data_IF_445329585401
#
_entry.id   IF_445329585401
#
_cell.length_a   1.000
_cell.length_b   1.000
_cell.length_c   1.000
_cell.angle_alpha   90.00
_cell.angle_beta   90.00
_cell.angle_gamma   90.00
#
_symmetry.space_group_name_H-M   'P 1'
#
loop_
_entity.id
_entity.type
_entity.pdbx_description
1 polymer ?
#
# COMPACT_ATOMS: atom_id res chain seq x y z
N UNK A 1 4.86 0.96 -17.65
CA UNK A 1 3.38 1.67 -18.04
C UNK A 1 3.51 3.73 -17.16
N UNK A 2 2.79 4.08 -18.04
CA UNK A 2 2.22 5.51 -17.41
C UNK A 2 1.16 5.61 -17.47
N UNK A 3 0.38 5.79 -16.60
CA UNK A 3 -1.48 6.22 -16.06
C UNK A 3 -1.00 7.70 -15.78
N UNK A 4 -2.02 9.07 -16.30
CA UNK A 4 -2.08 10.25 -15.53
C UNK A 4 -3.35 10.78 -15.65
N UNK A 5 -4.20 10.89 -14.64
CA UNK A 5 -5.23 10.85 -14.63
C UNK A 5 -5.88 12.24 -13.76
N UNK A 6 -6.42 12.97 -13.28
CA UNK A 6 -7.00 14.22 -13.12
C UNK A 6 -8.14 14.35 -12.68
N UNK A 7 -8.41 14.90 -11.18
CA UNK A 7 -9.34 15.12 -10.92
C UNK A 7 -9.68 16.41 -9.94
N UNK A 8 -10.24 17.41 -10.06
CA UNK A 8 -10.72 18.50 -9.14
C UNK A 8 -9.61 19.43 -9.07
N UNK A 9 -8.38 19.19 -9.99
CA UNK A 9 -7.18 20.04 -9.66
C UNK A 9 -5.90 19.27 -9.17
N UNK A 10 -6.56 18.25 -8.84
CA UNK A 10 -5.40 17.06 -8.58
C UNK A 10 -4.80 16.18 -9.55
N UNK A 11 -3.52 15.79 -9.77
CA UNK A 11 -3.24 14.94 -10.92
C UNK A 11 -2.71 13.66 -10.38
N UNK A 12 -2.86 12.23 -10.35
CA UNK A 12 -2.23 11.31 -9.93
C UNK A 12 -1.48 11.05 -11.62
N UNK A 13 -0.19 10.51 -11.17
CA UNK A 13 0.50 9.60 -11.69
C UNK A 13 1.18 8.50 -11.53
N UNK A 14 0.70 7.42 -12.08
CA UNK A 14 1.00 6.18 -12.00
C UNK A 14 2.03 5.32 -12.68
N UNK A 15 3.11 5.34 -12.32
CA UNK A 15 4.42 4.46 -12.92
C UNK A 15 4.92 2.84 -12.54
N UNK A 16 4.45 2.42 -13.24
CA UNK A 16 4.90 0.91 -13.47
C UNK A 16 6.37 0.66 -14.12
N UNK A 17 7.21 0.44 -13.61
CA UNK A 17 8.56 0.23 -14.17
C UNK A 17 8.92 1.37 -15.08
N UNK A 18 9.36 2.96 -14.87
CA UNK A 18 10.00 3.91 -15.59
C UNK A 18 10.83 3.94 -15.94
N UNK A 19 11.06 4.34 -16.83
CA UNK A 19 12.35 4.77 -17.84
C UNK A 19 13.11 5.94 -17.43
N UNK A 20 14.55 5.76 -17.38
CA UNK A 20 15.32 7.24 -16.95
C UNK A 20 14.94 8.59 -17.75
N UNK A 21 14.25 8.51 -19.17
CA UNK A 21 13.33 9.77 -19.90
C UNK A 21 11.79 9.75 -19.10
N UNK A 22 11.08 8.81 -18.35
CA UNK A 22 10.17 8.95 -18.10
C UNK A 22 10.26 9.92 -16.98
N UNK A 23 11.00 9.51 -15.66
CA UNK A 23 11.36 10.01 -14.29
C UNK A 23 12.25 11.43 -14.83
N UNK A 24 13.01 11.85 -15.34
CA UNK A 24 13.44 13.40 -16.27
C UNK A 24 12.01 13.75 -16.34
N UNK A 25 11.46 13.72 -17.24
CA UNK A 25 10.27 14.23 -17.69
C UNK A 25 9.22 15.03 -16.51
N UNK A 26 8.69 13.59 -15.79
CA UNK A 26 7.75 13.84 -14.23
C UNK A 26 8.70 14.52 -13.47
N UNK A 27 10.00 14.44 -13.17
CA UNK A 27 10.85 15.47 -12.50
C UNK A 27 10.36 17.44 -12.79
N UNK A 28 10.56 17.44 -13.84
CA UNK A 28 10.78 18.48 -14.26
C UNK A 28 9.38 19.14 -14.48
N UNK A 29 7.94 18.57 -14.42
CA UNK A 29 6.68 18.64 -14.52
C UNK A 29 6.44 19.23 -13.22
N UNK A 30 7.17 18.59 -12.40
CA UNK A 30 6.16 18.63 -10.63
C UNK A 30 7.44 19.43 -10.13
N UNK A 31 8.12 19.70 -10.48
CA UNK A 31 9.55 20.06 -9.41
C UNK A 31 10.50 19.27 -8.62
N UNK A 32 10.41 17.86 -8.81
CA UNK A 32 10.67 16.95 -7.83
C UNK A 32 12.01 16.91 -7.75
N UNK A 33 12.54 16.89 -6.44
CA UNK A 33 13.83 17.19 -6.18
C UNK A 33 14.67 15.93 -6.50
N UNK A 34 15.70 16.45 -7.17
CA UNK A 34 16.61 15.61 -7.75
C UNK A 34 17.62 14.33 -7.54
N UNK A 35 17.77 13.86 -5.84
CA UNK A 35 17.50 13.01 -5.01
C UNK A 35 16.24 11.67 -5.54
N UNK A 36 14.99 12.44 -4.65
CA UNK A 36 13.99 11.80 -5.33
C UNK A 36 14.08 10.99 -6.63
N UNK A 37 14.10 12.17 -7.76
CA UNK A 37 14.12 11.66 -8.86
C UNK A 37 15.08 10.46 -9.24
N UNK A 38 16.40 10.45 -8.78
CA UNK A 38 17.57 9.38 -9.32
C UNK A 38 16.86 8.20 -8.06
N UNK A 39 16.49 8.27 -6.88
CA UNK A 39 15.63 6.87 -6.72
C UNK A 39 14.53 6.28 -7.26
N UNK A 40 13.46 7.18 -7.66
CA UNK A 40 12.62 6.60 -8.69
C UNK A 40 13.06 5.63 -9.59
N UNK A 41 14.75 5.64 -9.92
CA UNK A 41 14.89 5.05 -11.47
C UNK A 41 15.22 3.56 -10.88
N UNK A 42 15.23 2.70 -9.40
CA UNK A 42 15.55 1.56 -9.24
C UNK A 42 15.01 1.21 -8.07
N UNK A 43 14.95 0.00 -7.52
CA UNK A 43 13.88 -0.16 -6.16
C UNK A 43 15.02 0.61 -5.25
N UNK A 44 14.88 1.05 -3.85
CA UNK A 44 15.04 1.37 -2.75
C UNK A 44 14.74 0.34 -2.07
N UNK A 45 16.50 -0.05 -1.21
CA UNK A 45 16.93 -0.81 -0.24
C UNK A 45 15.72 -0.69 0.80
N UNK A 46 15.39 0.33 1.07
CA UNK A 46 14.69 0.61 2.29
C UNK A 46 13.22 1.67 2.58
N UNK A 47 12.73 0.81 2.95
CA UNK A 47 10.84 2.21 3.63
C UNK A 47 11.40 3.12 4.01
N UNK A 48 10.70 4.33 4.23
CA UNK A 48 11.15 5.80 4.78
C UNK A 48 9.91 7.04 4.57
N UNK A 49 10.16 8.04 4.87
CA UNK A 49 9.54 9.12 4.88
C UNK A 49 10.84 10.85 4.98
N UNK A 50 10.42 11.07 3.40
CA UNK A 50 11.18 12.47 3.72
C UNK A 50 10.48 13.41 3.08
N UNK A 51 10.42 14.50 3.77
CA UNK A 51 10.01 15.69 3.44
C UNK A 51 10.54 17.18 3.01
N UNK A 52 10.50 17.17 1.64
CA UNK A 52 11.24 18.48 0.70
C UNK A 52 10.39 19.46 1.02
N UNK A 53 10.42 20.78 -0.02
CA UNK A 53 10.12 21.81 -0.23
C UNK A 53 8.36 21.88 -0.25
N UNK A 54 8.41 20.61 -1.43
CA UNK A 54 7.25 20.63 -2.67
C UNK A 54 6.60 19.26 -2.60
N UNK A 55 7.27 18.74 -1.76
CA UNK A 55 6.81 17.04 -1.48
C UNK A 55 7.23 16.21 -0.87
N UNK A 56 6.15 15.36 -0.05
CA UNK A 56 6.62 14.08 0.55
C UNK A 56 7.22 13.04 -0.43
N UNK A 57 8.19 12.81 0.22
CA UNK A 57 8.48 11.35 -0.44
C UNK A 57 8.52 9.91 0.80
N UNK A 58 7.23 9.37 0.22
CA UNK A 58 7.55 7.59 1.21
C UNK A 58 7.08 6.92 0.39
N UNK A 59 8.50 5.89 0.98
CA UNK A 59 8.17 4.26 0.75
C UNK A 59 7.67 3.11 1.18
N UNK A 60 6.61 2.78 0.80
CA UNK A 60 6.49 1.62 1.59
C UNK A 60 6.40 0.43 0.61
N UNK A 61 6.44 -0.92 1.22
CA UNK A 61 6.41 -2.41 0.93
C UNK A 61 4.55 -2.81 1.33
N UNK A 62 4.16 -3.58 -0.04
CA UNK A 62 3.00 -4.11 -0.18
C UNK A 62 3.48 -5.62 -0.52
N UNK A 63 2.28 -6.43 -0.15
CA UNK A 63 2.36 -7.88 -0.02
C UNK A 63 1.71 -8.03 -2.01
N UNK A 64 2.50 -8.68 -2.70
CA UNK A 64 2.03 -9.28 -3.98
C UNK A 64 1.95 -10.53 -3.84
N UNK A 65 0.83 -10.89 -4.54
CA UNK A 65 0.68 -12.22 -4.87
C UNK A 65 1.46 -13.15 -6.01
N UNK A 66 1.91 -14.27 -5.43
CA UNK A 66 3.09 -14.68 -6.21
C UNK A 66 4.21 -14.47 -6.26
N UNK A 67 4.76 -13.01 -5.65
CA UNK A 67 6.10 -12.18 -6.51
C UNK A 67 6.65 -11.61 -4.82
N UNK A 68 6.16 -12.13 -3.07
CA UNK A 68 6.54 -11.58 -2.09
C UNK A 68 6.05 -10.23 -1.97
N UNK A 69 7.11 -8.92 -1.73
CA UNK A 69 6.71 -7.61 -1.76
C UNK A 69 7.26 -7.01 -2.47
N UNK A 70 6.36 -6.01 -2.75
CA UNK A 70 6.55 -5.08 -4.04
C UNK A 70 6.37 -3.73 -3.04
N UNK A 71 7.47 -2.90 -3.89
CA UNK A 71 7.84 -1.32 -3.16
C UNK A 71 6.84 -0.11 -4.01
N UNK A 72 5.88 0.32 -2.76
CA UNK A 72 5.73 1.33 -4.03
C UNK A 72 5.95 2.82 -3.36
N UNK A 73 6.62 3.50 -3.90
CA UNK A 73 6.85 4.95 -4.12
C UNK A 73 5.82 6.25 -4.09
N UNK A 74 5.74 6.79 -2.93
CA UNK A 74 4.82 8.00 -3.53
C UNK A 74 5.20 9.19 -2.98
N UNK A 75 5.33 10.33 -3.81
CA UNK A 75 5.48 11.29 -4.33
C UNK A 75 4.13 12.25 -4.31
N UNK A 76 4.37 12.85 -2.63
CA UNK A 76 2.81 13.41 -2.24
C UNK A 76 2.95 14.97 -2.52
N UNK A 77 2.78 15.82 -3.61
CA UNK A 77 2.52 17.33 -4.23
C UNK A 77 1.44 18.02 -2.81
N UNK A 78 1.10 19.06 -2.91
CA UNK A 78 0.13 19.46 -2.80
C UNK A 78 -1.51 19.78 -3.82
N UNK A 79 -0.95 18.99 -4.95
CA UNK A 79 -1.61 19.08 -5.88
C UNK A 79 -1.36 17.76 -6.77
N UNK A 80 -0.33 17.33 -6.59
CA UNK A 80 -0.13 16.08 -7.52
C UNK A 80 0.15 14.80 -6.55
N UNK A 81 0.24 13.79 -7.10
CA UNK A 81 0.49 12.68 -6.81
C UNK A 81 1.31 11.25 -7.58
N UNK A 82 2.45 11.18 -7.48
CA UNK A 82 2.93 10.34 -8.16
C UNK A 82 3.22 8.94 -7.01
N UNK A 83 2.87 7.65 -8.30
CA UNK A 83 3.19 6.58 -7.75
C UNK A 83 4.04 5.71 -8.44
N UNK A 84 5.05 5.60 -7.87
CA UNK A 84 6.40 4.91 -8.56
C UNK A 84 6.29 3.00 -8.23
N UNK A 85 5.86 1.79 -8.72
CA UNK A 85 6.35 0.56 -8.35
C UNK A 85 6.54 0.17 -9.73
N UNK A 86 7.44 -1.49 -9.42
CA UNK A 86 8.54 -1.95 -10.13
C UNK A 86 7.85 -3.42 -10.45
N UNK A 87 6.85 -4.01 -9.21
CA UNK A 87 5.99 -4.96 -9.89
C UNK A 87 4.80 -4.58 -10.28
N UNK A 88 4.32 -5.85 -11.04
CA UNK A 88 2.67 -5.24 -11.60
C UNK A 88 1.94 -4.81 -9.89
N UNK A 89 0.78 -3.82 -9.61
CA UNK A 89 -0.03 -4.55 -8.81
C UNK A 89 -1.21 -3.86 -9.37
N UNK A 90 -2.32 -5.09 -9.14
CA UNK A 90 -3.89 -4.62 -9.91
C UNK A 90 -4.50 -4.14 -9.90
N UNK A 91 -4.32 -3.63 -8.33
CA UNK A 91 -5.14 -2.25 -7.50
C UNK A 91 -4.77 -0.79 -8.18
N UNK A 92 -4.08 -0.29 -8.71
CA UNK A 92 -3.58 0.70 -9.70
C UNK A 92 -4.25 0.88 -10.34
N UNK A 93 -4.88 -0.05 -11.33
CA UNK A 93 -5.42 -0.20 -12.88
C UNK A 93 -6.78 0.31 -12.39
N UNK A 94 -7.19 -0.95 -11.39
CA UNK A 94 -8.79 -0.08 -11.15
C UNK A 94 -8.92 1.05 -9.97
N UNK A 95 -7.98 1.80 -9.39
CA UNK A 95 -8.21 2.78 -8.19
C UNK A 95 -7.59 3.75 -9.35
N UNK A 96 -7.04 3.91 -10.56
CA UNK A 96 -7.04 5.15 -11.59
C UNK A 96 -8.09 5.08 -12.42
N UNK A 97 -9.14 4.60 -12.98
CA UNK A 97 -10.36 4.03 -13.64
C UNK A 97 -11.54 4.85 -12.26
N UNK A 98 -11.29 4.44 -10.94
CA UNK A 98 -12.21 4.96 -10.02
C UNK A 98 -11.83 6.37 -9.77
N UNK A 99 -10.89 7.06 -10.15
CA UNK A 99 -10.14 8.12 -9.70
C UNK A 99 -10.36 9.30 -10.60
N UNK A 100 -10.57 8.76 -11.60
CA UNK A 100 -11.38 9.59 -12.93
C UNK A 100 -12.41 9.74 -12.89
N UNK A 101 -13.01 8.78 -12.20
CA UNK A 101 -14.86 9.00 -11.93
C UNK A 101 -15.28 9.35 -11.12
N UNK A 102 -14.45 9.66 -10.24
CA UNK A 102 -14.31 10.60 -9.02
C UNK A 102 -15.04 9.50 -7.76
N UNK A 103 -15.09 8.13 -8.10
CA UNK A 103 -15.99 7.54 -7.44
C UNK A 103 -14.90 6.86 -5.77
N UNK A 104 -12.88 6.64 -6.01
CA UNK A 104 -12.24 6.89 -5.39
C UNK A 104 -12.67 7.64 -4.27
N UNK A 105 -13.07 8.96 -4.34
CA UNK A 105 -13.31 10.06 -3.18
C UNK A 105 -15.19 9.70 -2.62
N UNK A 106 -15.52 9.05 -3.01
CA UNK A 106 -16.66 8.22 -2.16
C UNK A 106 -18.38 9.42 -2.89
N UNK A 107 -19.03 9.15 -2.10
CA UNK A 107 -20.39 10.14 -2.68
C UNK A 107 -19.86 12.10 -1.95
N UNK A 108 -18.97 12.70 -1.89
CA UNK A 108 -18.50 13.63 -1.10
C UNK A 108 -18.23 14.63 -2.33
N UNK A 109 -19.23 14.76 -3.07
CA UNK A 109 -19.19 16.03 -3.33
C UNK A 109 -18.81 16.98 -3.36
N UNK A 110 -18.67 17.62 -1.88
CA UNK A 110 -18.49 18.87 -1.76
C UNK A 110 -17.08 19.09 -0.56
N UNK A 111 -16.24 17.35 -0.54
CA UNK A 111 -14.60 17.96 -0.21
C UNK A 111 -14.16 18.42 -0.77
N UNK A 112 -13.04 19.52 -0.21
CA UNK A 112 -12.01 19.67 -0.81
C UNK A 112 -11.18 18.57 -1.47
N UNK A 113 -10.36 18.31 -2.11
CA UNK A 113 -9.72 17.29 -2.74
C UNK A 113 -8.72 18.16 -2.73
N UNK A 114 -7.35 17.27 -2.37
CA UNK A 114 -5.87 17.57 -1.90
C UNK A 114 -5.40 16.50 -2.08
N UNK A 115 -3.96 16.55 -2.34
CA UNK A 115 -2.95 15.15 -2.73
C UNK A 115 -2.98 14.28 -1.56
N UNK A 116 -3.29 15.41 -0.40
CA UNK A 116 -3.08 14.12 0.81
C UNK A 116 -4.79 13.34 0.95
N UNK A 117 -5.86 13.91 0.58
CA UNK A 117 -6.40 13.33 0.38
C UNK A 117 -6.89 12.12 -0.28
N UNK A 118 -6.36 12.44 -1.82
CA UNK A 118 -6.05 11.37 -2.89
C UNK A 118 -4.92 9.67 -2.13
N UNK A 119 -4.02 10.38 -1.59
CA UNK A 119 -2.94 9.45 -1.00
C UNK A 119 -3.72 8.56 0.16
N UNK A 120 -4.41 9.17 1.29
CA UNK A 120 -5.51 8.63 1.92
C UNK A 120 -6.65 7.55 0.93
N UNK A 121 -7.12 7.47 0.20
CA UNK A 121 -7.95 7.09 -0.53
C UNK A 121 -6.92 5.60 -1.15
N UNK A 122 -6.09 5.99 -2.01
CA UNK A 122 -5.44 5.29 -2.73
C UNK A 122 -4.94 3.99 -1.44
N UNK A 123 -4.21 4.30 -0.27
CA UNK A 123 -3.49 3.62 0.69
C UNK A 123 -4.54 3.18 1.52
N UNK A 124 -5.83 3.28 1.76
CA UNK A 124 -7.08 2.46 2.22
C UNK A 124 -7.91 1.64 1.41
N UNK A 125 -7.90 1.98 0.04
CA UNK A 125 -7.65 0.73 -1.03
C UNK A 125 -6.96 -0.59 -1.13
N UNK A 126 -5.20 0.17 -0.66
CA UNK A 126 -4.56 -1.18 -0.80
C UNK A 126 -4.86 -1.86 0.73
N UNK A 127 -5.11 -1.72 1.62
CA UNK A 127 -5.40 -1.67 3.17
C UNK A 127 -6.68 -2.69 2.99
N UNK A 128 -7.66 -2.51 2.45
CA UNK A 128 -8.63 -3.30 1.46
C UNK A 128 -8.43 -4.32 0.94
N UNK A 129 -7.52 -4.44 -0.28
CA UNK A 129 -7.02 -5.32 -0.87
C UNK A 129 -6.44 -6.33 0.14
N UNK A 130 -5.38 -6.17 1.21
CA UNK A 130 -4.53 -6.78 2.11
C UNK A 130 -5.87 -7.08 3.15
N UNK A 131 -6.77 -6.47 3.23
CA UNK A 131 -8.40 -7.48 4.48
C UNK A 131 -8.93 -8.67 3.11
N UNK A 132 -8.94 -8.13 2.26
CA UNK A 132 -9.82 -9.15 1.24
C UNK A 132 -8.85 -10.52 1.12
N UNK A 133 -7.29 -10.20 1.03
CA UNK A 133 -6.71 -11.58 1.18
C UNK A 133 -6.48 -11.98 2.46
N UNK A 134 -6.94 -11.79 3.66
CA UNK A 134 -6.76 -12.29 5.09
C UNK A 134 -8.07 -13.34 5.18
N UNK A 135 -8.97 -12.71 4.52
CA UNK A 135 -10.19 -13.18 4.20
C UNK A 135 -10.57 -14.47 3.32
N UNK A 136 -9.48 -14.80 2.67
CA UNK A 136 -9.32 -16.03 1.58
C UNK A 136 -8.59 -16.72 2.70
N UNK A 137 -7.17 -16.16 3.48
CA UNK A 137 -6.32 -17.05 4.52
C UNK A 137 -7.39 -18.01 5.70
N UNK A 138 -8.06 -16.78 5.97
CA UNK A 138 -9.11 -17.68 7.10
C UNK A 138 -10.07 -18.56 6.45
N UNK A 139 -10.34 -18.58 5.17
CA UNK A 139 -10.98 -19.40 4.60
C UNK A 139 -9.83 -21.01 4.27
N UNK A 140 -8.87 -20.79 4.16
CA UNK A 140 -8.15 -21.75 4.11
C UNK A 140 -7.82 -22.37 5.03
N UNK A 141 -7.63 -21.68 6.23
CA UNK A 141 -7.81 -22.03 7.69
C UNK A 141 -8.68 -23.13 8.00
N UNK A 142 -9.80 -22.51 7.96
CA UNK A 142 -11.00 -23.35 8.44
C UNK A 142 -11.18 -25.06 7.23
N UNK A 143 -10.30 -24.83 6.17
CA UNK A 143 -10.23 -25.84 5.11
C UNK A 143 -9.29 -26.77 5.81
N UNK A 144 -7.99 -26.08 6.56
CA UNK A 144 -7.39 -26.77 7.49
C UNK A 144 -7.68 -27.45 8.62
N UNK A 145 -8.51 -27.11 9.19
CA UNK A 145 -8.85 -27.67 10.28
C UNK A 145 -10.27 -28.66 10.18
N UNK A 146 -10.86 -28.88 8.77
CA UNK A 146 -11.60 -29.75 8.36
C UNK A 146 -10.89 -31.16 7.96
N UNK A 147 -9.81 -31.29 7.31
CA UNK A 147 -8.95 -31.99 6.79
C UNK A 147 -8.38 -32.91 8.09
N UNK A 148 -7.77 -32.03 9.51
CA UNK A 148 -7.34 -33.24 10.15
C UNK A 148 -8.48 -34.50 11.19
N UNK A 149 -9.60 -33.85 10.90
CA UNK A 149 -10.76 -34.74 10.87
C UNK A 149 -11.06 -35.77 9.77
N UNK A 150 -10.44 -35.34 9.03
CA UNK A 150 -10.69 -36.43 7.35
C UNK A 150 -9.44 -37.06 7.10
N UNK A 151 -8.12 -37.25 8.09
CA UNK A 151 -7.24 -37.91 7.55
C UNK A 151 -6.48 -37.66 6.80
N UNK A 152 -6.49 -36.34 6.27
CA UNK A 152 -5.52 -35.94 4.67
C UNK A 152 -4.62 -35.13 5.10
N UNK A 153 -3.61 -36.00 6.06
CA UNK A 153 -1.78 -35.11 6.85
C UNK A 153 -1.45 -34.70 5.84
N UNK A 154 -0.87 -35.10 4.75
CA UNK A 154 0.01 -34.78 3.95
C UNK A 154 -0.45 -33.94 3.25
N UNK A 155 -1.63 -33.69 2.99
CA UNK A 155 -2.39 -32.45 2.43
C UNK A 155 -2.19 -31.38 3.18
N UNK A 156 -2.83 -31.72 4.60
CA UNK A 156 -2.60 -30.87 5.17
C UNK A 156 -1.35 -29.86 5.58
N UNK A 157 -0.25 -30.30 6.04
CA UNK A 157 0.76 -29.86 6.16
C UNK A 157 1.41 -28.99 4.86
N UNK A 158 1.22 -29.48 3.55
CA UNK A 158 1.66 -28.42 2.70
C UNK A 158 0.21 -27.02 2.56
N UNK A 159 -0.66 -27.29 2.98
CA UNK A 159 -1.54 -25.82 3.10
C UNK A 159 -1.19 -25.60 4.65
N UNK A 160 -0.62 -25.42 5.52
CA UNK A 160 -0.75 -25.17 6.21
C UNK A 160 1.03 -24.30 6.04
N UNK A 161 1.76 -24.54 5.61
CA UNK A 161 3.35 -24.19 5.09
C UNK A 161 3.03 -23.17 4.02
N UNK A 162 1.82 -23.40 3.06
CA UNK A 162 1.67 -22.32 2.34
C UNK A 162 0.82 -20.99 2.91
N UNK A 163 -0.12 -21.08 3.90
CA UNK A 163 -0.56 -20.27 4.52
C UNK A 163 0.60 -19.31 5.70
N UNK A 164 1.47 -20.11 6.04
CA UNK A 164 2.46 -19.69 6.67
C UNK A 164 3.58 -18.81 6.16
N UNK A 165 3.64 -18.88 4.91
CA UNK A 165 4.68 -18.45 4.09
C UNK A 165 3.75 -17.34 3.74
N UNK A 166 2.70 -17.10 3.23
CA UNK A 166 1.94 -15.82 3.21
C UNK A 166 1.63 -14.95 4.30
N UNK A 167 1.07 -15.81 5.52
CA UNK A 167 1.68 -14.79 6.98
C UNK A 167 2.72 -13.97 7.11
N UNK A 168 3.56 -14.63 6.78
CA UNK A 168 4.98 -13.96 6.66
C UNK A 168 5.61 -13.19 5.93
N UNK A 169 5.18 -13.35 4.64
CA UNK A 169 5.05 -12.40 3.72
C UNK A 169 4.33 -11.02 3.90
N UNK A 170 3.27 -10.77 4.03
CA UNK A 170 2.02 -9.97 5.09
C UNK A 170 2.99 -9.36 6.08
N UNK A 171 3.38 -10.10 6.65
CA UNK A 171 4.13 -9.40 7.98
C UNK A 171 5.39 -8.44 7.70
N UNK A 172 6.18 -8.98 6.83
CA UNK A 172 6.90 -8.49 6.23
C UNK A 172 7.57 -7.11 5.57
N UNK A 173 6.06 -7.23 4.60
CA UNK A 173 5.79 -5.82 3.81
C UNK A 173 5.13 -5.20 4.64
N UNK A 174 4.62 -5.06 5.91
CA UNK A 174 3.56 -3.92 6.22
C UNK A 174 4.78 -3.70 7.89
N UNK A 175 5.30 -4.78 8.27
CA UNK A 175 6.38 -4.27 9.20
C UNK A 175 6.65 -2.93 9.67
N UNK A 176 6.94 -2.01 8.59
CA UNK A 176 7.41 -0.50 8.83
C UNK A 176 6.35 0.60 8.84
N UNK A 177 5.07 0.32 8.35
CA UNK A 177 4.22 0.99 7.91
C UNK A 177 3.59 1.96 9.18
N UNK A 178 4.04 1.47 10.65
CA UNK A 178 3.19 2.16 12.03
C UNK A 178 4.28 3.05 11.72
N UNK A 179 5.54 2.83 12.26
CA UNK A 179 6.81 4.00 12.51
C UNK A 179 6.41 4.84 10.90
N UNK A 180 6.55 4.72 10.08
CA UNK A 180 6.37 5.67 8.70
C UNK A 180 5.06 6.46 8.77
N UNK A 181 3.75 5.57 8.75
CA UNK A 181 2.59 6.36 8.99
C UNK A 181 2.76 7.77 10.21
N UNK A 182 3.89 7.98 11.28
CA UNK A 182 3.87 8.30 12.65
C UNK A 182 5.00 9.26 12.71
N UNK A 183 5.80 8.89 11.03
CA UNK A 183 6.49 10.19 10.81
C UNK A 183 6.17 11.01 9.68
N UNK A 184 4.86 10.18 8.84
CA UNK A 184 4.55 10.94 7.84
C UNK A 184 3.26 11.94 8.34
N UNK A 185 2.90 11.87 9.95
CA UNK A 185 1.73 12.44 10.55
C UNK A 185 2.76 13.67 11.19
N UNK A 186 3.67 13.56 11.72
CA UNK A 186 4.47 14.39 12.33
C UNK A 186 5.39 15.54 11.06
N UNK A 187 5.76 15.02 10.37
CA UNK A 187 6.75 15.55 9.30
C UNK A 187 6.01 16.65 8.31
N UNK A 188 4.90 16.15 8.08
CA UNK A 188 3.94 16.25 6.96
C UNK A 188 3.38 17.56 6.77
N UNK A 189 2.67 17.99 8.12
CA UNK A 189 2.25 19.12 8.99
C UNK A 189 1.94 20.38 8.42
N UNK A 190 3.19 20.89 7.43
CA UNK A 190 3.40 21.79 6.79
C UNK A 190 3.48 21.98 5.26
N UNK A 191 3.40 21.11 4.82
CA UNK A 191 2.89 20.71 3.16
C UNK A 191 1.35 20.63 2.87
N UNK A 192 0.41 19.92 4.43
CA UNK A 192 -1.21 19.72 4.04
C UNK A 192 -1.47 20.54 5.55
N UNK A 193 -2.90 20.78 5.10
CA UNK A 193 -3.73 21.72 5.74
C UNK A 193 -3.85 20.24 7.21
N UNK A 194 -4.96 21.17 8.29
CA UNK A 194 -5.00 20.15 9.51
C UNK A 194 -5.70 18.92 9.42
N UNK A 195 -6.48 18.61 8.18
CA UNK A 195 -7.16 17.50 7.58
C UNK A 195 -5.95 16.00 7.45
N UNK A 196 -4.96 16.54 7.48
CA UNK A 196 -4.11 15.31 6.97
C UNK A 196 -3.64 14.83 7.79
N UNK A 197 -3.32 15.26 9.26
CA UNK A 197 -3.19 14.26 10.16
C UNK A 197 -4.08 12.81 11.01
N UNK A 198 -5.69 13.82 10.29
CA UNK A 198 -6.40 12.63 10.37
C UNK A 198 -6.39 11.78 9.81
N UNK A 199 -6.94 11.92 7.99
CA UNK A 199 -6.19 10.84 6.90
C UNK A 199 -5.23 9.86 8.01
N UNK A 200 -4.12 10.42 8.06
CA UNK A 200 -3.01 9.49 8.29
C UNK A 200 -3.48 9.08 9.65
N UNK A 201 -4.22 8.98 11.13
CA UNK A 201 -4.49 8.26 12.28
C UNK A 201 -5.56 7.33 11.68
N UNK A 202 -5.79 7.67 10.45
CA UNK A 202 -7.16 6.49 10.34
C UNK A 202 -6.24 5.14 9.33
N UNK A 203 -5.38 6.04 8.25
CA UNK A 203 -4.82 4.28 8.16
C UNK A 203 -3.82 3.85 9.34
N UNK A 204 -3.84 4.51 10.51
CA UNK A 204 -2.69 3.97 10.98
C UNK A 204 -3.87 2.81 11.91
N UNK A 205 -5.02 3.23 11.83
CA UNK A 205 -6.33 2.22 12.28
C UNK A 205 -6.73 1.21 11.56
N UNK A 206 -6.55 1.22 10.02
CA UNK A 206 -6.50 0.39 9.36
C UNK A 206 -5.25 -0.78 9.15
N UNK A 207 -4.17 -0.01 9.54
CA UNK A 207 -3.33 -0.97 9.77
C UNK A 207 -2.79 -2.06 10.79
N UNK A 208 -3.43 -1.09 11.91
CA UNK A 208 -3.34 -2.07 13.31
C UNK A 208 -4.85 -3.16 13.16
N UNK A 209 -5.83 -2.89 12.31
CA UNK A 209 -6.88 -3.90 12.31
C UNK A 209 -6.23 -4.98 11.33
N UNK A 210 -5.09 -4.51 10.05
CA UNK A 210 -4.90 -5.73 9.81
C UNK A 210 -3.82 -6.54 10.33
N UNK A 211 -2.65 -5.80 10.88
CA UNK A 211 -2.03 -6.97 11.66
C UNK A 211 -2.39 -7.72 12.93
N UNK A 212 -3.80 -7.08 13.52
CA UNK A 212 -4.25 -8.02 14.09
C UNK A 212 -4.92 -9.32 13.60
N UNK A 213 -5.49 -8.94 12.30
CA UNK A 213 -5.75 -10.13 11.99
C UNK A 213 -4.55 -11.19 11.62
N UNK A 214 -3.22 -10.68 11.09
CA UNK A 214 -2.51 -11.35 10.78
C UNK A 214 -1.81 -12.39 11.75
N UNK A 215 -1.47 -11.59 13.14
CA UNK A 215 -1.64 -12.32 14.49
C UNK A 215 -2.25 -13.34 14.77
N UNK A 216 -3.35 -13.34 14.96
CA UNK A 216 -4.23 -14.02 15.09
C UNK A 216 -4.26 -15.25 14.25
N UNK A 217 -4.14 -15.10 12.86
CA UNK A 217 -4.05 -16.14 11.91
C UNK A 217 -2.42 -17.07 12.05
N UNK A 218 -1.47 -16.23 12.83
CA UNK A 218 -0.69 -17.01 12.96
C UNK A 218 -0.20 -17.86 14.33
N UNK A 219 -1.38 -17.33 15.01
CA UNK A 219 -2.10 -17.77 16.61
C UNK A 219 -2.70 -19.38 15.96
N UNK A 220 -3.13 -19.03 14.90
CA UNK A 220 -4.45 -20.51 14.39
C UNK A 220 -3.15 -21.25 13.87
N UNK A 221 -2.41 -21.16 13.25
CA UNK A 221 -1.09 -21.51 12.26
C UNK A 221 -0.44 -22.65 13.36
N UNK A 222 -0.13 -22.05 14.21
CA UNK A 222 0.94 -22.38 15.29
C UNK A 222 0.10 -24.04 16.35
N UNK A 223 -1.25 -23.31 16.26
CA UNK A 223 -2.16 -24.62 17.20
C UNK A 223 -2.17 -25.45 15.84
N UNK A 224 -2.41 -25.70 15.17
CA UNK A 224 -2.57 -26.58 13.79
C UNK A 224 -1.33 -26.91 13.78
N UNK A 225 -0.11 -26.59 14.15
CA UNK A 225 1.22 -26.97 13.60
C UNK A 225 1.70 -28.49 15.22
N UNK A 226 0.79 -27.95 15.97
CA UNK A 226 1.21 -28.67 17.41
C UNK A 226 -0.04 -29.84 17.75
N UNK A 227 -0.97 -30.14 16.28
CA UNK A 227 -2.10 -31.11 16.40
C UNK A 227 -1.56 -32.15 15.76
#
# INVERSE_FOLDING_TARGET
MITKSSFRGVTWIDMESPSPDDVAKIREEFEIHQIVAQEMSVPSLRPKVDVYSNAVYLVLYFPVYDHGNAEVDFIIGKDFIVTVHYERINEFADFTKLFEVGELMGNSKTAHVDAGFVFFNIMKGLYRSIEDHMESINGNLKDIERMIFAGEERRMVERISNVNRSLLDFHWALKNHEDLLISLESDAGELFDERFPYYIRSLSNEYYKITNIIEGNKEIVNDLHST
#
